data_IF_288045525275
#
_entry.id   IF_288045525275
#
_cell.length_a   1.000
_cell.length_b   1.000
_cell.length_c   1.000
_cell.angle_alpha   90.00
_cell.angle_beta   90.00
_cell.angle_gamma   90.00
#
_symmetry.space_group_name_H-M   'P 1'
#
loop_
_entity.id
_entity.type
_entity.pdbx_description
1 polymer ?
#
# COMPACT_ATOMS: atom_id res chain seq x y z
N UNK A 1 31.48 25.38 -15.47
CA UNK A 1 30.28 25.56 -16.05
C UNK A 1 29.20 24.31 -15.35
N UNK A 2 28.66 24.26 -14.38
CA UNK A 2 28.09 22.86 -13.84
C UNK A 2 26.82 22.86 -13.04
N UNK A 3 25.65 21.94 -13.95
CA UNK A 3 24.72 21.48 -13.01
C UNK A 3 23.64 22.62 -12.35
N UNK A 4 24.35 23.25 -11.45
CA UNK A 4 23.26 24.42 -10.32
C UNK A 4 22.89 25.60 -11.36
N UNK A 5 24.09 25.70 -12.11
CA UNK A 5 24.16 27.29 -12.96
C UNK A 5 22.49 27.04 -13.78
N UNK A 6 22.90 25.65 -14.20
CA UNK A 6 21.68 25.00 -15.36
C UNK A 6 20.25 25.67 -14.49
N UNK A 7 20.28 25.15 -13.41
CA UNK A 7 18.92 24.78 -12.41
C UNK A 7 18.72 25.90 -12.30
N UNK A 8 19.98 27.22 -11.54
CA UNK A 8 19.41 28.33 -11.33
C UNK A 8 18.85 29.12 -12.53
N UNK A 9 19.23 28.70 -13.64
CA UNK A 9 19.00 29.94 -14.62
C UNK A 9 17.43 29.09 -14.93
N UNK A 10 16.45 27.83 -15.16
CA UNK A 10 15.71 27.24 -15.70
C UNK A 10 14.59 27.93 -13.75
N UNK A 11 15.30 27.90 -12.61
CA UNK A 11 14.42 28.54 -11.93
C UNK A 11 13.85 29.73 -11.88
N UNK A 12 14.83 30.63 -12.37
CA UNK A 12 15.10 32.49 -12.73
C UNK A 12 13.74 32.46 -13.95
N UNK A 13 13.81 31.78 -14.44
CA UNK A 13 12.50 31.47 -15.65
C UNK A 13 10.87 30.88 -15.05
N UNK A 14 11.08 29.81 -14.27
CA UNK A 14 9.97 29.80 -13.05
C UNK A 14 9.54 30.68 -12.96
N UNK A 15 10.33 31.42 -12.12
CA UNK A 15 10.30 32.37 -11.14
C UNK A 15 9.73 33.58 -11.96
N UNK A 16 9.58 33.63 -13.17
CA UNK A 16 9.33 34.90 -14.04
C UNK A 16 7.87 34.45 -14.50
N UNK A 17 7.61 33.10 -14.28
CA UNK A 17 6.25 32.74 -14.51
C UNK A 17 5.57 32.71 -13.75
N UNK A 18 5.68 32.58 -12.62
CA UNK A 18 5.28 32.44 -11.35
C UNK A 18 4.58 33.96 -11.21
N UNK A 19 5.51 35.06 -10.96
CA UNK A 19 5.31 36.32 -11.22
C UNK A 19 3.93 37.08 -12.30
N UNK A 20 4.08 36.11 -12.79
CA UNK A 20 3.00 36.73 -13.95
C UNK A 20 1.39 35.84 -13.93
N UNK A 21 1.56 34.90 -13.36
CA UNK A 21 0.75 34.25 -13.38
C UNK A 21 -0.20 34.68 -12.01
N UNK A 22 0.54 35.14 -10.81
CA UNK A 22 0.10 36.02 -9.78
C UNK A 22 -0.20 37.72 -10.39
N UNK A 23 0.55 37.91 -11.14
CA UNK A 23 -0.30 39.31 -11.86
C UNK A 23 -1.58 39.31 -12.04
N UNK A 24 -1.67 38.05 -13.51
CA UNK A 24 -3.14 37.32 -14.02
C UNK A 24 -3.96 37.11 -13.10
N UNK A 25 -4.11 36.67 -11.68
CA UNK A 25 -4.77 36.51 -10.52
C UNK A 25 -5.21 37.63 -9.86
N UNK A 26 -4.15 38.40 -9.71
CA UNK A 26 -4.56 40.00 -9.28
C UNK A 26 -5.56 40.22 -10.24
N UNK A 27 -4.92 40.36 -11.48
CA UNK A 27 -6.13 41.18 -12.32
C UNK A 27 -7.66 40.35 -12.74
N UNK A 28 -7.40 39.06 -12.70
CA UNK A 28 -8.81 38.22 -12.49
C UNK A 28 -9.48 38.68 -11.31
N UNK A 29 -9.14 39.14 -9.97
CA UNK A 29 -9.85 39.14 -9.06
C UNK A 29 -10.02 40.51 -8.94
N UNK A 30 -9.61 41.40 -9.26
CA UNK A 30 -10.06 43.28 -9.80
C UNK A 30 -11.16 43.23 -11.02
N UNK A 31 -10.50 42.27 -11.67
CA UNK A 31 -11.96 42.28 -13.34
C UNK A 31 -13.11 42.32 -13.22
N UNK A 32 -13.67 41.53 -11.87
CA UNK A 32 -14.89 41.27 -11.50
C UNK A 32 -15.74 40.89 -12.57
N UNK A 33 -17.19 39.57 -12.14
CA UNK A 33 -18.10 39.36 -12.18
C UNK A 33 -19.07 39.68 -13.72
N UNK A 34 -18.16 41.50 -14.42
CA UNK A 34 -18.75 41.98 -15.56
C UNK A 34 -17.95 41.56 -17.15
N UNK A 35 -17.29 40.97 -17.14
CA UNK A 35 -16.18 40.82 -18.38
C UNK A 35 -15.78 39.56 -17.80
N UNK A 36 -16.49 38.72 -18.07
CA UNK A 36 -16.25 36.97 -18.56
C UNK A 36 -15.34 36.88 -19.76
N UNK A 37 -15.01 37.73 -20.62
CA UNK A 37 -14.40 37.25 -21.58
C UNK A 37 -13.02 37.61 -21.31
N UNK A 38 -12.96 38.65 -20.50
CA UNK A 38 -11.27 39.09 -19.59
C UNK A 38 -11.08 38.02 -18.87
N UNK A 39 -11.38 37.07 -18.16
CA UNK A 39 -11.69 36.35 -17.16
C UNK A 39 -11.36 35.07 -17.77
N UNK A 40 -11.76 34.89 -18.80
CA UNK A 40 -11.81 33.12 -19.44
C UNK A 40 -10.36 33.64 -20.31
N UNK A 41 -9.67 34.64 -20.91
CA UNK A 41 -8.70 35.01 -21.48
C UNK A 41 -7.07 35.16 -20.64
N UNK A 42 -7.24 35.70 -19.09
CA UNK A 42 -6.58 35.59 -18.05
C UNK A 42 -6.01 34.06 -18.07
N UNK A 43 -7.29 33.09 -17.41
CA UNK A 43 -7.21 31.54 -17.22
C UNK A 43 -6.61 31.12 -18.31
N UNK A 44 -6.93 31.43 -19.48
CA UNK A 44 -6.31 30.86 -20.87
C UNK A 44 -4.19 31.22 -20.65
N UNK A 45 -4.19 32.32 -20.26
CA UNK A 45 -2.40 32.72 -20.24
C UNK A 45 -2.06 32.15 -18.73
N UNK A 46 -2.93 32.04 -17.47
CA UNK A 46 -2.43 31.09 -16.70
C UNK A 46 -2.00 29.95 -17.12
N UNK A 47 -3.16 29.11 -18.20
CA UNK A 47 -3.31 27.60 -18.11
C UNK A 47 -1.79 27.72 -18.85
N UNK A 48 -1.38 28.24 -19.94
CA UNK A 48 -0.44 28.23 -21.05
C UNK A 48 1.02 28.66 -19.64
N UNK A 49 1.23 29.52 -18.68
CA UNK A 49 2.16 29.64 -18.15
C UNK A 49 2.63 28.58 -17.01
N UNK A 50 1.33 27.93 -16.40
CA UNK A 50 1.46 26.67 -15.59
C UNK A 50 1.91 25.09 -16.77
N UNK A 51 1.81 25.14 -17.99
CA UNK A 51 2.17 24.52 -19.11
C UNK A 51 3.22 24.54 -19.25
N UNK A 52 4.29 25.45 -18.90
CA UNK A 52 5.16 26.19 -19.53
C UNK A 52 6.38 25.86 -18.55
N UNK A 53 5.98 26.03 -17.46
CA UNK A 53 6.83 25.54 -15.96
C UNK A 53 7.04 24.21 -15.89
N UNK A 54 5.43 23.24 -16.22
CA UNK A 54 5.63 21.74 -16.22
C UNK A 54 6.92 21.42 -17.27
N UNK A 55 6.90 21.87 -18.72
CA UNK A 55 7.55 22.07 -19.76
C UNK A 55 9.49 22.30 -19.05
N UNK A 56 9.31 22.94 -18.53
CA UNK A 56 11.07 23.83 -17.84
C UNK A 56 11.02 22.54 -16.72
N UNK A 57 10.49 22.40 -16.16
CA UNK A 57 10.72 21.42 -14.87
C UNK A 57 11.12 19.94 -15.58
N UNK A 58 10.53 19.21 -16.79
CA UNK A 58 10.49 18.38 -17.12
C UNK A 58 12.02 18.25 -18.10
N UNK A 59 12.13 19.44 -18.66
CA UNK A 59 13.31 19.60 -19.97
C UNK A 59 14.32 20.06 -19.45
N UNK A 60 14.25 20.86 -18.36
CA UNK A 60 16.02 20.90 -17.57
C UNK A 60 16.77 19.77 -17.33
N UNK A 61 18.13 19.67 -17.87
CA UNK A 61 18.41 18.28 -17.56
C UNK A 61 19.77 18.71 -17.75
N UNK A 62 20.79 17.95 -16.97
CA UNK A 62 22.35 18.20 -17.39
C UNK A 62 23.14 16.36 -17.46
N UNK A 63 23.28 16.59 -18.86
CA UNK A 63 23.32 15.02 -19.41
C UNK A 63 22.27 14.55 -19.64
N UNK A 64 22.49 13.05 -18.99
CA UNK A 64 21.24 12.09 -18.86
C UNK A 64 20.13 12.34 -17.51
N UNK A 65 20.53 13.28 -16.23
CA UNK A 65 19.70 13.65 -15.20
C UNK A 65 19.31 14.64 -15.43
N UNK A 66 17.54 14.35 -14.90
CA UNK A 66 16.80 15.56 -15.02
C UNK A 66 16.89 16.31 -13.32
N UNK A 67 16.34 17.54 -13.40
CA UNK A 67 17.00 18.25 -12.23
C UNK A 67 15.96 19.01 -11.41
N UNK A 68 14.81 19.26 -12.10
CA UNK A 68 13.40 19.92 -11.81
C UNK A 68 12.24 18.82 -11.52
N UNK A 69 12.32 17.96 -11.90
CA UNK A 69 11.21 16.91 -11.93
C UNK A 69 10.82 15.95 -10.88
N UNK A 70 11.90 16.31 -10.04
CA UNK A 70 11.29 15.29 -8.58
C UNK A 70 12.25 14.04 -8.92
N UNK A 71 12.82 13.63 -10.32
CA UNK A 71 13.03 12.47 -10.70
C UNK A 71 14.77 11.99 -9.64
N UNK A 72 15.64 13.34 -9.42
CA UNK A 72 16.57 13.51 -8.96
C UNK A 72 16.58 13.35 -7.50
N UNK A 73 15.28 13.06 -6.83
CA UNK A 73 15.08 12.83 -5.06
C UNK A 73 15.68 11.54 -5.21
N UNK A 74 15.65 10.97 -3.58
CA UNK A 74 15.85 9.76 -3.00
C UNK A 74 15.04 8.86 -3.75
N UNK A 75 15.31 7.28 -4.56
CA UNK A 75 14.71 7.18 -4.83
C UNK A 75 15.11 5.28 -4.33
N UNK A 76 13.76 4.55 -3.97
CA UNK A 76 14.40 3.08 -3.52
C UNK A 76 13.43 2.67 -4.19
N UNK A 77 14.27 1.04 -5.01
CA UNK A 77 13.66 0.47 -5.26
C UNK A 77 13.64 -1.37 -4.54
N UNK A 78 12.35 -2.03 -4.55
CA UNK A 78 12.45 -2.78 -3.58
C UNK A 78 12.71 -4.02 -4.47
N UNK A 79 13.41 -5.36 -3.91
CA UNK A 79 14.26 -6.11 -4.90
C UNK A 79 12.74 -7.47 -5.06
N UNK A 80 11.94 -7.33 -4.49
CA UNK A 80 10.87 -8.29 -4.67
C UNK A 80 9.52 -6.76 -4.84
N UNK A 81 9.51 -6.67 -5.62
CA UNK A 81 7.78 -5.06 -5.63
C UNK A 81 6.67 -5.68 -5.53
N UNK A 82 6.65 -7.38 -4.95
CA UNK A 82 5.01 -8.10 -4.47
C UNK A 82 5.03 -8.15 -3.37
N UNK A 83 6.38 -8.55 -2.60
CA UNK A 83 6.89 -8.49 -0.99
C UNK A 83 7.23 -7.24 -0.28
N UNK A 84 7.47 -6.13 -1.37
CA UNK A 84 7.92 -5.12 -0.81
C UNK A 84 7.67 -3.74 -1.07
N UNK A 85 7.41 -2.80 -0.47
CA UNK A 85 7.30 -1.45 -1.41
C UNK A 85 7.79 -0.10 -0.15
N UNK A 86 8.87 0.55 -1.46
CA UNK A 86 9.50 1.89 -1.32
C UNK A 86 8.60 2.31 -0.22
N UNK A 87 8.94 2.84 1.25
CA UNK A 87 7.47 3.95 1.39
C UNK A 87 8.67 5.05 1.31
N UNK A 88 9.59 5.73 2.26
CA UNK A 88 10.14 6.96 1.82
C UNK A 88 12.00 6.71 2.14
N UNK A 89 12.55 7.67 1.71
CA UNK A 89 13.91 7.89 2.22
C UNK A 89 13.63 9.52 2.94
N UNK A 90 15.21 9.57 3.33
CA UNK A 90 15.01 11.42 3.66
C UNK A 90 16.79 11.60 3.94
N UNK A 91 16.90 13.14 3.45
CA UNK A 91 18.38 13.27 3.32
C UNK A 91 19.80 13.06 4.40
N UNK A 92 19.09 12.17 4.99
CA UNK A 92 20.25 11.14 5.90
C UNK A 92 20.13 9.59 5.99
N UNK A 93 19.61 9.74 4.90
CA UNK A 93 19.38 8.10 3.78
C UNK A 93 20.86 7.95 3.37
N UNK A 94 21.47 7.01 3.56
CA UNK A 94 22.91 6.81 2.98
C UNK A 94 22.12 6.00 1.64
N UNK A 95 23.47 6.34 0.61
CA UNK A 95 22.78 5.37 -0.44
C UNK A 95 23.25 3.91 -0.06
N UNK A 96 22.83 3.40 -1.06
CA UNK A 96 22.95 1.35 -0.72
C UNK A 96 22.12 0.43 -0.51
N UNK A 97 22.31 -0.70 0.08
CA UNK A 97 21.18 -1.47 -0.54
C UNK A 97 20.98 -1.91 1.01
N UNK A 98 19.73 -2.07 1.09
CA UNK A 98 19.06 -2.25 2.51
C UNK A 98 18.29 -3.58 2.55
N UNK A 99 19.37 -4.70 3.45
CA UNK A 99 18.42 -6.05 3.31
C UNK A 99 17.60 -5.99 4.69
N UNK A 100 16.07 -6.15 3.96
CA UNK A 100 15.10 -6.44 5.13
C UNK A 100 15.04 -7.67 5.19
N UNK A 101 15.63 -8.30 6.24
CA UNK A 101 15.81 -10.35 6.50
C UNK A 101 14.63 -10.62 7.31
N UNK A 102 13.69 -11.11 6.74
CA UNK A 102 12.63 -11.95 7.24
C UNK A 102 13.18 -13.35 7.98
N UNK A 103 13.70 -13.21 9.47
CA UNK A 103 14.40 -14.04 9.93
C UNK A 103 13.61 -15.46 10.69
N UNK A 104 12.12 -15.27 10.74
CA UNK A 104 11.11 -16.87 10.68
C UNK A 104 9.68 -16.02 10.33
N UNK A 105 9.26 -16.46 9.35
CA UNK A 105 8.19 -16.21 8.30
C UNK A 105 7.05 -16.89 9.52
N UNK A 106 5.94 -15.78 9.90
CA UNK A 106 4.82 -16.18 10.58
C UNK A 106 4.25 -17.72 9.99
N UNK A 107 3.95 -18.45 11.52
CA UNK A 107 3.19 -19.51 11.37
C UNK A 107 2.25 -19.69 11.71
N UNK A 108 0.81 -20.49 11.37
CA UNK A 108 -0.43 -20.97 11.82
C UNK A 108 -0.13 -21.40 13.14
N UNK A 109 -0.77 -21.16 14.27
CA UNK A 109 -0.31 -22.53 15.37
C UNK A 109 -1.77 -22.99 14.93
N UNK A 110 -1.03 -24.53 15.16
CA UNK A 110 -1.81 -25.96 14.71
C UNK A 110 -1.86 -27.13 16.12
N UNK A 111 -3.13 -27.52 15.91
CA UNK A 111 -2.69 -28.59 16.92
C UNK A 111 -3.88 -30.27 16.31
N UNK A 112 -2.59 -31.37 16.71
CA UNK A 112 -3.71 -32.41 15.94
C UNK A 112 -4.10 -33.14 16.79
N UNK A 113 -5.17 -33.99 16.34
CA UNK A 113 -5.85 -34.63 17.42
C UNK A 113 -5.13 -35.73 17.73
N UNK A 114 -4.93 -36.45 19.02
CA UNK A 114 -4.05 -37.64 19.43
C UNK A 114 -4.15 -39.10 18.97
N UNK A 115 -5.69 -39.47 18.10
CA UNK A 115 -6.20 -40.18 17.85
C UNK A 115 -7.07 -39.80 16.89
N UNK A 116 -7.17 -41.04 15.76
CA UNK A 116 -7.82 -40.62 14.61
C UNK A 116 -9.36 -41.28 15.24
N UNK A 117 -10.43 -40.09 14.72
CA UNK A 117 -11.84 -41.35 15.49
C UNK A 117 -12.30 -41.77 13.84
N UNK A 118 -11.64 -43.00 14.31
CA UNK A 118 -12.03 -43.82 13.14
C UNK A 118 -14.01 -44.50 13.21
N UNK A 119 -14.30 -43.84 13.87
CA UNK A 119 -16.00 -44.40 14.48
C UNK A 119 -16.96 -43.07 14.68
N UNK A 120 -18.22 -42.55 14.08
CA UNK A 120 -18.65 -42.06 14.60
C UNK A 120 -19.03 -41.66 16.22
N UNK A 121 -19.12 -40.60 16.27
CA UNK A 121 -19.30 -40.11 18.18
C UNK A 121 -20.17 -41.17 18.88
N UNK A 122 -19.84 -41.60 19.54
CA UNK A 122 -20.77 -42.33 20.65
C UNK A 122 -21.64 -41.54 21.51
N UNK A 123 -21.55 -40.34 21.84
CA UNK A 123 -22.57 -39.67 22.69
C UNK A 123 -21.95 -37.94 22.18
N UNK A 124 -22.94 -37.38 22.87
CA UNK A 124 -22.76 -35.98 22.60
C UNK A 124 -21.31 -35.09 23.81
N UNK A 125 -20.83 -34.19 23.06
CA UNK A 125 -19.83 -34.11 23.44
C UNK A 125 -19.53 -32.47 23.51
N UNK A 126 -18.75 -31.65 24.35
CA UNK A 126 -18.42 -30.31 23.98
C UNK A 126 -16.81 -29.86 23.66
N UNK A 127 -17.10 -29.46 23.14
CA UNK A 127 -15.80 -29.01 22.29
C UNK A 127 -15.16 -27.39 22.50
N UNK A 128 -14.40 -27.17 23.35
CA UNK A 128 -14.57 -25.58 23.61
C UNK A 128 -12.70 -25.07 22.72
N UNK A 129 -12.77 -23.85 22.13
CA UNK A 129 -12.00 -23.72 21.10
C UNK A 129 -11.91 -21.73 21.31
N UNK A 130 -10.47 -21.69 21.79
CA UNK A 130 -10.60 -20.25 22.01
C UNK A 130 -11.87 -19.64 23.26
N UNK A 131 -12.33 -20.38 23.78
CA UNK A 131 -13.29 -19.87 24.73
C UNK A 131 -14.80 -19.85 24.54
N UNK A 132 -14.77 -20.60 23.11
CA UNK A 132 -16.12 -20.89 21.91
C UNK A 132 -16.32 -22.67 22.51
N UNK A 133 -17.67 -22.40 22.89
CA UNK A 133 -18.31 -23.83 23.09
C UNK A 133 -18.45 -24.46 21.61
N UNK A 134 -18.51 -25.35 20.70
CA UNK A 134 -18.87 -25.96 20.07
C UNK A 134 -19.49 -27.62 20.15
N UNK A 135 -20.76 -27.27 20.02
CA UNK A 135 -21.56 -28.70 20.56
C UNK A 135 -21.26 -29.70 19.27
N UNK A 136 -20.87 -30.88 19.52
CA UNK A 136 -20.94 -32.05 18.41
C UNK A 136 -22.22 -32.90 19.45
N UNK A 137 -22.47 -33.47 18.66
CA UNK A 137 -23.57 -34.36 18.61
C UNK A 137 -23.31 -36.30 18.26
N UNK A 138 -23.92 -36.90 19.36
CA UNK A 138 -23.77 -38.59 19.07
C UNK A 138 -24.36 -38.76 17.19
N UNK A 139 -23.53 -39.72 17.21
CA UNK A 139 -23.91 -40.36 15.99
C UNK A 139 -22.94 -39.78 14.36
N UNK A 140 -21.99 -38.55 14.99
CA UNK A 140 -21.33 -37.31 13.71
C UNK A 140 -19.79 -38.66 13.37
N UNK A 141 -19.87 -38.53 12.43
CA UNK A 141 -19.02 -39.03 11.39
C UNK A 141 -17.69 -37.74 11.90
N UNK A 142 -16.54 -38.35 11.24
CA UNK A 142 -15.43 -37.46 11.36
C UNK A 142 -15.21 -36.50 10.32
N UNK A 143 -16.02 -35.94 9.08
CA UNK A 143 -16.00 -35.40 8.17
C UNK A 143 -17.16 -34.02 8.99
N UNK A 144 -18.41 -34.70 9.28
CA UNK A 144 -19.46 -34.08 9.84
C UNK A 144 -18.86 -33.11 11.28
N UNK A 145 -18.03 -33.53 12.12
CA UNK A 145 -17.35 -32.87 13.36
C UNK A 145 -16.83 -31.36 12.91
N UNK A 146 -15.64 -31.90 11.48
CA UNK A 146 -15.09 -31.07 10.63
C UNK A 146 -15.33 -29.55 10.29
N UNK A 147 -17.09 -30.05 10.03
CA UNK A 147 -17.65 -29.25 9.04
C UNK A 147 -18.46 -28.56 10.14
N UNK A 148 -18.90 -29.30 11.40
CA UNK A 148 -19.33 -28.14 12.40
C UNK A 148 -18.30 -27.20 12.78
N UNK A 149 -16.95 -27.78 13.55
CA UNK A 149 -15.97 -27.11 13.91
C UNK A 149 -15.96 -25.53 12.87
N UNK A 150 -15.41 -26.22 11.43
CA UNK A 150 -15.58 -24.96 10.64
C UNK A 150 -16.83 -23.90 10.33
N UNK A 151 -17.92 -24.35 10.83
CA UNK A 151 -18.94 -23.51 11.22
C UNK A 151 -19.02 -22.29 12.15
N UNK A 152 -18.02 -22.59 13.02
CA UNK A 152 -17.29 -21.88 13.80
C UNK A 152 -16.05 -21.29 14.09
N UNK A 153 -15.40 -21.15 12.68
CA UNK A 153 -14.78 -20.28 12.45
C UNK A 153 -14.22 -19.17 12.51
N UNK A 154 -15.62 -18.40 12.37
CA UNK A 154 -15.98 -17.16 12.34
C UNK A 154 -15.58 -16.27 13.26
N UNK A 155 -15.88 -17.29 14.51
CA UNK A 155 -16.08 -16.97 16.22
C UNK A 155 -14.69 -17.20 16.08
N UNK A 156 -14.42 -18.39 16.50
CA UNK A 156 -13.09 -19.16 16.95
C UNK A 156 -11.52 -18.75 16.50
N UNK A 157 -11.89 -18.19 15.36
CA UNK A 157 -10.57 -18.10 14.15
C UNK A 157 -9.60 -18.76 13.88
N UNK A 158 -10.72 -20.12 14.03
CA UNK A 158 -9.75 -21.82 13.68
C UNK A 158 -10.93 -22.40 12.68
N UNK A 159 -9.60 -23.04 11.67
CA UNK A 159 -10.34 -23.90 10.98
C UNK A 159 -9.55 -25.62 11.18
N UNK A 160 -11.00 -26.55 11.25
CA UNK A 160 -10.51 -27.91 10.82
C UNK A 160 -10.22 -28.25 9.55
N UNK A 161 -9.38 -29.33 9.30
CA UNK A 161 -9.49 -30.10 8.34
C UNK A 161 -8.83 -31.92 8.63
N UNK A 162 -9.12 -32.70 7.18
CA UNK A 162 -8.44 -34.13 7.89
C UNK A 162 -7.32 -34.28 7.00
N UNK A 163 -6.07 -34.77 8.02
CA UNK A 163 -5.11 -35.22 7.38
C UNK A 163 -4.84 -36.83 7.67
N UNK A 164 -5.11 -37.69 6.74
CA UNK A 164 -5.14 -39.46 6.07
C UNK A 164 -5.75 -39.63 7.52
N UNK A 165 -6.50 -39.32 8.06
CA UNK A 165 -7.90 -39.97 9.27
C UNK A 165 -7.41 -38.91 10.61
N UNK A 166 -6.90 -37.61 10.73
CA UNK A 166 -6.38 -37.10 11.55
C UNK A 166 -7.08 -35.54 11.80
N UNK A 167 -7.61 -35.19 12.67
CA UNK A 167 -8.25 -34.29 12.63
C UNK A 167 -6.99 -32.76 13.14
N UNK A 168 -7.22 -31.85 12.21
CA UNK A 168 -5.69 -30.96 12.94
C UNK A 168 -6.82 -29.51 12.53
N UNK A 169 -6.50 -28.74 13.33
CA UNK A 169 -6.88 -27.73 13.62
C UNK A 169 -5.51 -26.26 13.41
N UNK A 170 -5.68 -25.54 12.69
CA UNK A 170 -5.10 -24.40 12.54
C UNK A 170 -5.73 -23.21 12.66
N UNK A 171 -4.77 -22.01 13.31
CA UNK A 171 -5.50 -20.60 13.67
C UNK A 171 -5.59 -19.68 11.87
N UNK A 172 -6.66 -19.29 11.86
CA UNK A 172 -6.93 -18.27 10.47
C UNK A 172 -5.79 -17.12 10.44
N UNK A 173 -5.23 -17.00 11.12
CA UNK A 173 -3.94 -15.90 11.52
C UNK A 173 -2.38 -16.75 11.46
N UNK A 174 -1.52 -16.22 10.72
CA UNK A 174 -0.09 -16.09 10.52
C UNK A 174 0.30 -15.42 12.27
N UNK A 175 0.98 -16.18 13.29
CA UNK A 175 1.73 -15.34 14.20
C UNK A 175 3.34 -14.94 13.91
#
# INVERSE_FOLDING_TARGET
>A
VSLVQTAEGALNEINSLLVKVRSLAIDSANAGVNDDDSFEANQSEIANALETIDRIANNTQFGTKKLLDGSSGISGTPSDPNAMTFLKATNSTNEGSYVIAVSTAGTRAKVSAGTAASTSLGQDEILSINGVNVQLYSGMNQSEVIDRINEYTGLTGVIAHDNGGTTELYSTIFG
#
